data_IF_983825123662
#
_entry.id   IF_983825123662
#
_cell.length_a   1.000
_cell.length_b   1.000
_cell.length_c   1.000
_cell.angle_alpha   90.00
_cell.angle_beta   90.00
_cell.angle_gamma   90.00
#
_symmetry.space_group_name_H-M   'P 1'
#
loop_
_entity.id
_entity.type
_entity.pdbx_description
1 polymer ?
#
# COMPACT_ATOMS: atom_id res chain seq x y z
N UNK A 1 3.40 13.35 9.17
CA UNK A 1 3.44 14.57 9.11
C UNK A 1 2.83 14.87 8.02
N UNK A 2 2.27 16.36 7.67
CA UNK A 2 1.72 16.62 6.22
C UNK A 2 3.27 17.31 5.47
N UNK A 3 3.59 16.88 4.51
CA UNK A 3 4.45 18.06 3.71
C UNK A 3 4.43 18.96 3.83
N UNK A 4 5.15 19.91 4.46
CA UNK A 4 5.12 21.43 4.12
C UNK A 4 4.82 22.31 2.88
N UNK A 5 4.29 21.60 2.01
CA UNK A 5 3.53 22.07 0.61
C UNK A 5 2.31 22.44 0.56
N UNK A 6 2.09 23.91 0.35
CA UNK A 6 0.62 24.55 0.42
C UNK A 6 -0.33 23.56 -0.37
N UNK A 7 -0.27 22.94 -1.26
CA UNK A 7 -1.13 22.29 -2.23
C UNK A 7 -1.69 20.85 -1.59
N UNK A 8 -0.29 20.19 -0.25
CA UNK A 8 -0.77 19.45 0.53
C UNK A 8 -1.48 19.17 1.51
N UNK A 9 -1.47 20.44 2.36
CA UNK A 9 -2.15 21.13 3.49
C UNK A 9 -3.53 21.13 2.66
N UNK A 10 -4.12 21.77 1.34
CA UNK A 10 -5.33 21.96 0.78
C UNK A 10 -5.80 21.20 0.90
N UNK A 11 -4.84 20.20 0.23
CA UNK A 11 -5.93 18.43 -0.16
C UNK A 11 -6.23 17.52 1.20
N UNK A 12 -5.23 17.81 2.32
CA UNK A 12 -5.55 17.06 3.45
C UNK A 12 -6.63 17.84 3.83
N UNK A 13 -7.22 19.28 4.09
CA UNK A 13 -8.07 19.79 5.06
C UNK A 13 -9.35 19.73 4.22
N UNK A 14 -8.96 19.50 2.83
CA UNK A 14 -10.24 18.71 1.85
C UNK A 14 -10.58 17.64 2.29
N UNK A 15 -9.93 16.63 2.47
CA UNK A 15 -9.83 15.43 2.65
C UNK A 15 -11.12 14.47 2.79
N UNK A 16 -12.08 15.31 3.69
CA UNK A 16 -13.73 14.48 4.30
C UNK A 16 -14.31 15.38 3.24
N UNK A 17 -14.55 16.18 2.74
CA UNK A 17 -15.03 16.55 2.14
C UNK A 17 -15.09 15.81 0.51
N UNK A 18 -13.85 15.92 0.05
CA UNK A 18 -13.51 15.00 -1.10
C UNK A 18 -13.62 13.48 -1.24
N UNK A 19 -13.91 12.78 0.14
CA UNK A 19 -14.31 11.37 0.18
C UNK A 19 -15.85 11.61 0.46
N UNK A 20 -16.18 12.63 0.60
CA UNK A 20 -17.92 12.47 0.76
C UNK A 20 -18.82 13.11 -0.43
N UNK A 21 -17.91 13.28 -1.60
CA UNK A 21 -18.66 13.38 -2.92
C UNK A 21 -17.80 11.77 -3.47
N UNK A 22 -16.64 11.51 -3.28
CA UNK A 22 -16.28 10.09 -4.15
C UNK A 22 -17.01 9.35 -3.48
N UNK A 23 -17.73 9.26 -2.00
CA UNK A 23 -18.61 8.04 -1.50
C UNK A 23 -20.29 8.48 -2.21
N UNK A 24 -20.53 9.97 -2.07
CA UNK A 24 -21.67 10.14 -3.15
C UNK A 24 -21.72 9.84 -4.56
N UNK A 25 -20.36 9.81 -5.07
CA UNK A 25 -20.40 9.45 -6.67
C UNK A 25 -20.69 8.06 -7.05
N UNK A 26 -19.98 7.34 -5.78
CA UNK A 26 -20.10 5.91 -5.41
C UNK A 26 -21.71 5.28 -5.45
N UNK A 27 -22.31 6.21 -4.78
CA UNK A 27 -23.24 5.57 -4.13
C UNK A 27 -24.55 6.21 -5.49
N UNK A 28 -24.25 7.33 -6.34
CA UNK A 28 -25.19 7.27 -7.99
C UNK A 28 -24.46 5.89 -8.75
N UNK A 29 -23.47 5.83 -8.93
CA UNK A 29 -23.22 4.91 -9.87
C UNK A 29 -23.61 3.20 -9.08
N UNK A 30 -23.90 2.64 -7.70
CA UNK A 30 -24.61 2.08 -7.40
C UNK A 30 -25.63 1.83 -7.36
N UNK A 31 -27.07 3.20 -7.52
CA UNK A 31 -28.27 2.97 -8.32
C UNK A 31 -28.24 3.28 -9.73
N UNK A 32 -27.34 3.58 -10.51
CA UNK A 32 -27.44 3.81 -11.84
C UNK A 32 -26.91 2.45 -12.73
N UNK A 33 -26.13 2.30 -12.40
CA UNK A 33 -25.16 1.18 -13.00
C UNK A 33 -25.54 -0.50 -12.78
N UNK A 34 -25.52 -0.51 -11.27
CA UNK A 34 -25.92 -1.83 -10.60
C UNK A 34 -27.42 -1.84 -10.05
N UNK A 35 -28.09 -0.98 -10.81
CA UNK A 35 -29.55 -1.31 -10.18
C UNK A 35 -29.69 -1.15 -9.26
N UNK A 36 -29.33 -0.38 -8.35
CA UNK A 36 -29.13 -0.79 -6.30
C UNK A 36 -30.91 0.16 -6.19
N UNK A 37 -31.60 -0.46 -5.12
CA UNK A 37 -32.73 0.43 -4.42
C UNK A 37 -31.86 1.83 -4.07
N UNK A 38 -32.91 3.62 -4.28
CA UNK A 38 -32.56 4.39 -4.23
C UNK A 38 -32.50 4.54 -2.84
N UNK A 39 -33.83 3.74 -2.02
CA UNK A 39 -33.82 3.16 -0.59
C UNK A 39 -32.77 3.03 0.24
N UNK A 40 -32.26 1.77 -0.32
CA UNK A 40 -31.07 1.50 0.65
C UNK A 40 -29.94 2.06 0.49
N UNK A 41 -29.29 2.83 -0.77
CA UNK A 41 -28.90 3.46 -0.71
C UNK A 41 -28.53 4.76 0.24
N UNK A 42 -29.90 5.17 0.10
CA UNK A 42 -30.71 6.25 0.60
C UNK A 42 -30.10 6.27 2.26
N UNK A 43 -30.74 5.00 2.74
CA UNK A 43 -30.36 4.61 3.99
C UNK A 43 -29.48 4.51 4.39
N UNK A 44 -28.21 3.46 3.90
CA UNK A 44 -27.43 3.43 4.27
C UNK A 44 -26.39 5.14 4.33
N UNK A 45 -26.26 5.61 3.57
CA UNK A 45 -25.70 6.86 3.79
C UNK A 45 -26.34 7.75 4.80
N UNK A 46 -27.48 7.86 5.28
CA UNK A 46 -28.06 8.24 6.25
C UNK A 46 -27.51 7.81 7.29
N UNK A 47 -27.24 6.30 7.71
CA UNK A 47 -26.72 5.60 8.55
C UNK A 47 -25.10 6.03 8.57
N UNK A 48 -24.48 6.24 7.78
CA UNK A 48 -23.00 6.42 7.68
C UNK A 48 -23.15 8.01 8.14
N UNK A 49 -24.07 8.85 7.67
CA UNK A 49 -23.79 10.39 7.88
C UNK A 49 -24.04 10.70 9.80
N UNK A 50 -25.13 9.97 10.06
CA UNK A 50 -25.80 9.76 11.53
C UNK A 50 -24.20 8.90 12.65
N UNK A 51 -23.57 8.24 11.90
CA UNK A 51 -22.06 7.93 12.42
C UNK A 51 -21.03 8.77 12.74
N UNK A 52 -20.81 9.55 11.52
CA UNK A 52 -20.19 10.69 11.78
C UNK A 52 -20.46 11.82 12.56
N UNK A 53 -21.69 12.16 12.78
CA UNK A 53 -21.95 13.20 13.76
C UNK A 53 -22.00 12.68 15.33
N UNK A 54 -22.19 11.59 15.41
CA UNK A 54 -22.48 10.88 16.63
C UNK A 54 -20.65 10.73 17.18
N UNK A 55 -19.62 10.35 16.11
CA UNK A 55 -18.65 9.61 16.64
C UNK A 55 -17.60 10.57 15.46
N UNK A 56 -17.61 12.33 15.49
CA UNK A 56 -16.61 12.81 14.53
C UNK A 56 -15.53 12.43 15.06
N UNK A 57 -14.53 12.22 15.96
CA UNK A 57 -13.16 11.76 16.76
C UNK A 57 -12.80 10.60 16.05
N UNK A 58 -13.66 9.64 15.80
CA UNK A 58 -13.35 8.52 15.22
C UNK A 58 -14.02 7.99 14.10
N UNK A 59 -13.60 8.62 12.94
CA UNK A 59 -13.88 8.66 11.39
C UNK A 59 -13.81 7.09 10.63
N UNK A 60 -12.90 6.36 11.42
CA UNK A 60 -12.98 4.65 11.55
C UNK A 60 -14.22 4.19 11.49
N UNK A 61 -14.81 4.17 12.27
CA UNK A 61 -16.36 3.37 12.62
C UNK A 61 -17.28 3.80 11.23
N UNK A 62 -17.58 5.27 11.15
CA UNK A 62 -17.98 5.37 9.86
C UNK A 62 -18.12 4.28 8.61
N UNK A 63 -16.47 4.53 8.76
CA UNK A 63 -16.23 4.16 7.10
C UNK A 63 -16.17 2.45 7.46
N UNK A 64 -16.46 1.86 8.78
CA UNK A 64 -16.15 0.15 9.08
C UNK A 64 -17.85 0.12 8.88
N UNK A 65 -19.21 1.37 9.30
CA UNK A 65 -20.32 0.84 9.38
C UNK A 65 -20.89 0.87 7.90
N UNK A 66 -20.32 1.93 6.74
CA UNK A 66 -20.59 1.89 5.48
C UNK A 66 -19.99 0.60 4.86
N UNK A 67 -18.74 -0.04 4.91
CA UNK A 67 -18.35 -1.43 4.43
C UNK A 67 -19.34 -2.70 4.86
N UNK A 68 -19.70 -2.55 5.99
CA UNK A 68 -20.20 -3.50 6.93
C UNK A 68 -21.60 -3.04 6.10
N UNK A 69 -22.65 -2.32 5.92
CA UNK A 69 -23.69 -1.92 5.16
C UNK A 69 -23.91 -2.47 3.71
N UNK A 70 -22.27 -1.93 3.25
CA UNK A 70 -22.44 -2.01 1.42
C UNK A 70 -22.82 -3.81 1.11
N UNK A 71 -22.05 -4.59 2.31
CA UNK A 71 -21.91 -6.11 2.00
C UNK A 71 -23.30 -6.61 3.12
N UNK A 72 -24.16 -5.87 3.74
CA UNK A 72 -25.27 -6.80 3.61
C UNK A 72 -25.88 -6.60 2.60
N UNK A 73 -26.38 -5.17 2.25
CA UNK A 73 -26.88 -4.99 0.95
C UNK A 73 -26.65 -6.29 0.03
N UNK A 74 -25.45 -6.21 -0.19
CA UNK A 74 -24.97 -6.82 -1.41
C UNK A 74 -25.58 -8.69 -1.68
N UNK A 75 -25.34 -9.03 -0.26
CA UNK A 75 -25.91 -10.00 0.45
C UNK A 75 -26.94 -10.33 0.13
N UNK A 76 -27.98 -9.47 0.03
CA UNK A 76 -29.34 -9.54 -0.23
C UNK A 76 -29.82 -9.79 -1.23
N UNK A 77 -28.81 -9.32 -2.38
CA UNK A 77 -28.76 -9.37 -3.76
C UNK A 77 -28.06 -10.38 -4.60
N UNK A 78 -28.86 -11.44 -4.92
CA UNK A 78 -28.54 -12.56 -5.83
C UNK A 78 -27.33 -12.36 -7.13
N UNK A 79 -27.54 -11.21 -7.58
CA UNK A 79 -26.37 -10.99 -8.30
C UNK A 79 -25.19 -10.16 -8.00
N UNK A 80 -24.76 -9.65 -6.83
CA UNK A 80 -23.53 -9.04 -5.94
C UNK A 80 -23.25 -10.02 -4.98
N UNK A 81 -23.50 -11.01 -4.51
CA UNK A 81 -23.61 -12.06 -4.12
C UNK A 81 -21.71 -12.87 -4.18
N UNK A 82 -21.81 -13.44 -5.44
CA UNK A 82 -20.23 -13.35 -6.08
C UNK A 82 -19.24 -12.72 -5.80
N UNK A 83 -19.76 -11.35 -6.10
CA UNK A 83 -18.74 -10.38 -5.86
C UNK A 83 -18.52 -10.60 -4.23
N UNK A 84 -19.46 -10.38 -3.63
CA UNK A 84 -19.08 -10.67 -2.07
C UNK A 84 -18.25 -11.94 -1.61
N UNK A 85 -18.75 -12.93 -2.09
CA UNK A 85 -17.93 -14.53 -1.68
C UNK A 85 -16.26 -14.42 -2.28
N UNK A 86 -16.27 -13.58 -3.90
CA UNK A 86 -14.85 -13.15 -4.15
C UNK A 86 -14.25 -12.51 -3.53
N UNK A 87 -14.45 -11.40 -2.51
CA UNK A 87 -13.86 -10.10 -1.72
C UNK A 87 -13.46 -11.15 -0.49
N UNK A 88 -14.63 -12.44 -0.17
CA UNK A 88 -14.36 -12.79 1.09
C UNK A 88 -12.96 -13.55 0.83
N UNK A 89 -13.32 -14.24 -0.14
CA UNK A 89 -12.15 -15.41 -0.58
C UNK A 89 -10.62 -14.74 -0.39
N UNK A 90 -10.39 -13.46 -1.23
CA UNK A 90 -9.19 -12.59 -1.39
C UNK A 90 -9.09 -11.89 -0.12
N UNK A 91 -10.04 -11.68 1.08
CA UNK A 91 -10.14 -11.29 2.40
C UNK A 91 -9.07 -12.30 2.62
N UNK A 92 -9.70 -13.50 2.83
CA UNK A 92 -8.78 -14.28 3.76
C UNK A 92 -7.28 -14.99 3.45
N UNK A 93 -7.43 -14.70 1.93
CA UNK A 93 -6.07 -15.38 1.80
C UNK A 93 -4.95 -13.89 1.85
N UNK A 94 -5.31 -12.72 2.22
CA UNK A 94 -4.40 -11.42 1.69
C UNK A 94 -4.14 -11.39 3.13
N UNK A 95 -5.48 -10.87 4.06
CA UNK A 95 -5.25 -10.29 5.47
C UNK A 95 -4.37 -11.35 6.71
N UNK A 96 -4.17 -12.78 6.29
CA UNK A 96 -3.28 -13.30 6.93
C UNK A 96 -2.12 -12.98 6.88
N UNK A 97 -1.71 -13.14 5.02
CA UNK A 97 -0.22 -12.59 5.07
C UNK A 97 0.34 -11.66 5.29
N UNK A 98 -0.74 -9.95 5.61
CA UNK A 98 -0.55 -8.92 5.80
C UNK A 98 -0.39 -8.69 7.17
N UNK A 99 -1.19 -9.45 8.58
CA UNK A 99 -0.63 -9.59 9.26
C UNK A 99 0.30 -9.86 10.02
N UNK A 100 0.68 -11.44 9.10
CA UNK A 100 1.89 -11.63 9.40
C UNK A 100 3.30 -10.86 8.89
N UNK A 101 2.93 -10.30 7.50
CA UNK A 101 4.42 -9.40 7.31
C UNK A 101 4.49 -8.20 8.15
N UNK A 102 3.54 -7.51 8.60
CA UNK A 102 3.65 -6.10 9.45
C UNK A 102 4.13 -6.75 11.01
N UNK A 103 3.35 -7.70 11.30
CA UNK A 103 3.96 -8.49 12.61
C UNK A 103 5.59 -9.04 12.68
N UNK A 104 5.88 -9.26 11.90
CA UNK A 104 7.11 -9.76 11.56
C UNK A 104 8.51 -8.65 11.11
N UNK A 105 8.30 -7.85 10.32
CA UNK A 105 8.14 -6.27 10.46
C UNK A 105 8.51 -5.63 11.35
N UNK A 106 7.35 -5.59 11.83
CA UNK A 106 7.38 -4.65 13.40
C UNK A 106 8.43 -5.70 14.69
N UNK A 107 8.53 -7.27 14.78
CA UNK A 107 9.81 -7.76 15.71
C UNK A 107 10.87 -7.49 14.83
N UNK A 108 11.42 -7.38 13.49
CA UNK A 108 12.80 -7.72 13.40
C UNK A 108 13.15 -6.04 13.08
N UNK A 109 12.05 -5.19 12.55
CA UNK A 109 13.00 -3.70 12.60
C UNK A 109 12.46 -2.85 13.44
N UNK A 110 11.56 -3.42 15.07
CA UNK A 110 10.93 -2.47 15.38
C UNK A 110 9.92 -1.04 14.74
N UNK A 111 9.78 -0.50 16.02
CA UNK A 111 8.69 0.76 15.28
C UNK A 111 9.87 2.49 15.24
N UNK A 112 8.85 3.28 14.90
CA UNK A 112 9.38 4.17 15.43
C UNK A 112 9.69 4.65 16.87
N UNK A 113 11.07 4.65 16.97
CA UNK A 113 11.46 5.48 18.67
C UNK A 113 12.27 3.67 19.28
N UNK A 114 12.05 2.69 18.64
CA UNK A 114 12.17 1.65 19.35
C UNK A 114 12.74 0.68 18.68
N UNK A 115 13.59 -0.11 18.76
CA UNK A 115 14.65 -1.20 18.16
C UNK A 115 13.78 -2.15 18.29
N UNK A 116 14.14 -3.24 17.28
CA UNK A 116 13.81 -4.23 16.69
C UNK A 116 14.50 -5.08 17.22
N UNK A 117 15.09 -6.43 16.52
CA UNK A 117 15.47 -7.30 16.85
C UNK A 117 17.30 -6.90 15.61
N UNK A 118 16.49 -6.62 15.07
CA UNK A 118 17.70 -6.03 14.02
C UNK A 118 18.25 -4.02 14.02
N UNK A 119 19.50 -4.06 15.03
CA UNK A 119 19.72 -2.81 15.12
C UNK A 119 19.68 -1.55 14.31
N UNK A 120 18.84 -0.55 14.33
CA UNK A 120 18.89 0.51 13.41
C UNK A 120 20.07 0.77 12.87
N UNK A 121 21.32 0.96 13.64
CA UNK A 121 22.87 1.07 13.22
C UNK A 121 23.27 0.44 11.88
N UNK A 122 22.62 -0.81 11.86
CA UNK A 122 22.96 -1.41 10.30
C UNK A 122 21.93 -1.52 9.76
N UNK A 123 21.20 -1.06 9.50
CA UNK A 123 20.32 -0.53 8.55
C UNK A 123 20.47 0.98 8.16
N UNK A 124 21.27 2.03 9.00
CA UNK A 124 21.47 3.03 8.73
C UNK A 124 23.10 2.53 7.46
N UNK A 125 24.02 1.61 7.96
CA UNK A 125 25.04 1.62 7.73
C UNK A 125 25.13 1.14 6.20
N UNK A 126 23.91 -0.04 5.98
CA UNK A 126 23.78 -0.62 4.60
C UNK A 126 22.93 0.63 3.52
N UNK A 127 22.13 1.02 4.18
CA UNK A 127 20.54 1.83 3.19
C UNK A 127 20.31 3.17 3.74
N UNK A 128 21.49 3.59 4.53
CA UNK A 128 20.60 5.24 5.49
C UNK A 128 21.10 6.28 4.18
N UNK A 129 22.29 6.04 3.55
CA UNK A 129 22.07 7.68 2.92
C UNK A 129 21.45 7.11 1.44
N UNK A 130 21.38 8.66 0.86
CA UNK A 130 20.92 8.57 -0.69
C UNK A 130 22.13 8.15 -1.42
N UNK A 131 23.50 7.45 -1.26
CA UNK A 131 24.15 7.04 -2.12
C UNK A 131 24.38 6.63 -3.16
N UNK A 132 24.50 6.06 -4.65
CA UNK A 132 24.34 5.22 -5.66
C UNK A 132 24.63 3.89 -5.23
N UNK A 133 25.51 3.64 -3.68
CA UNK A 133 26.32 2.22 -3.15
C UNK A 133 24.60 1.93 -2.48
N UNK A 134 23.98 2.49 -1.63
CA UNK A 134 23.11 1.74 -0.93
C UNK A 134 21.82 2.12 -1.73
N UNK A 135 21.27 2.83 -2.51
CA UNK A 135 20.20 2.84 -3.46
C UNK A 135 20.48 1.48 -4.71
N UNK A 136 21.54 0.83 -5.06
CA UNK A 136 22.25 0.21 -6.30
C UNK A 136 21.74 -1.57 -4.94
N UNK A 137 22.46 -1.04 -3.51
CA UNK A 137 22.09 -2.42 -2.67
C UNK A 137 20.55 -2.59 -2.32
N UNK A 138 19.94 -1.83 -2.31
CA UNK A 138 18.47 -1.74 -2.04
C UNK A 138 17.57 -1.87 -2.92
N UNK A 139 18.20 -1.85 -4.11
CA UNK A 139 17.12 -2.13 -5.57
C UNK A 139 17.37 -4.15 -5.63
N UNK A 140 18.95 -4.45 -5.28
CA UNK A 140 19.28 -6.19 -5.71
C UNK A 140 18.44 -6.76 -4.07
N UNK A 141 18.70 -6.12 -3.23
CA UNK A 141 17.54 -6.55 -2.41
C UNK A 141 16.25 -6.39 -2.41
N UNK A 142 15.53 -5.83 -3.17
CA UNK A 142 14.10 -5.84 -3.28
C UNK A 142 14.14 -6.75 -4.60
N UNK A 143 14.86 -6.77 -5.21
CA UNK A 143 14.97 -8.32 -6.41
C UNK A 143 14.60 -9.97 -5.92
N UNK A 144 15.44 -9.63 -4.76
CA UNK A 144 15.36 -10.84 -4.43
C UNK A 144 14.31 -11.24 -3.11
N UNK A 145 13.87 -10.11 -2.74
CA UNK A 145 12.88 -10.37 -1.52
C UNK A 145 11.13 -10.67 -2.18
N UNK A 146 10.83 -11.81 -1.62
CA UNK A 146 9.21 -12.56 -2.17
C UNK A 146 8.12 -11.29 -1.16
N UNK A 147 7.97 -9.93 -1.86
CA UNK A 147 6.95 -9.11 -0.65
C UNK A 147 5.88 -9.55 -1.78
N UNK A 148 4.77 -10.13 -0.83
CA UNK A 148 3.30 -9.46 -1.49
C UNK A 148 3.50 -7.71 -1.67
N UNK A 149 2.56 -7.23 -2.71
CA UNK A 149 2.42 -5.83 -2.96
C UNK A 149 2.19 -5.02 -1.00
N UNK A 150 1.04 -5.66 -1.17
CA UNK A 150 0.64 -5.45 0.43
C UNK A 150 1.03 -5.01 1.34
N UNK A 151 2.41 -6.27 1.91
CA UNK A 151 3.02 -6.21 3.06
C UNK A 151 4.20 -4.92 2.68
N UNK A 152 4.82 -4.99 1.32
CA UNK A 152 5.68 -4.00 0.85
C UNK A 152 6.14 -2.53 1.67
N UNK A 153 4.77 -2.16 1.53
CA UNK A 153 4.81 -0.59 2.38
C UNK A 153 5.26 -1.02 3.85
N UNK A 154 4.59 -1.48 4.53
CA UNK A 154 4.68 -1.52 5.94
C UNK A 154 6.27 -1.85 6.68
N UNK A 155 6.91 -2.72 5.18
CA UNK A 155 8.15 -3.21 5.64
C UNK A 155 8.79 -2.00 5.34
N UNK A 156 8.68 -1.40 4.40
CA UNK A 156 9.33 -0.26 3.94
C UNK A 156 8.95 1.12 4.74
N UNK A 157 8.06 1.52 5.61
CA UNK A 157 7.96 1.85 6.41
C UNK A 157 8.75 1.85 7.56
N UNK A 158 8.55 0.30 7.76
CA UNK A 158 9.47 -0.03 8.79
C UNK A 158 11.07 0.06 8.72
N UNK A 159 11.44 -0.12 7.55
CA UNK A 159 13.38 0.25 7.42
C UNK A 159 13.41 1.70 7.02
N UNK A 160 12.24 2.69 6.70
CA UNK A 160 12.78 4.31 6.94
C UNK A 160 12.31 4.72 8.35
N UNK A 161 11.58 3.96 9.19
CA UNK A 161 11.62 4.31 10.45
C UNK A 161 13.03 3.66 11.55
N UNK A 162 13.69 2.57 10.89
CA UNK A 162 14.96 2.43 11.31
C UNK A 162 16.16 2.99 10.65
N UNK A 163 15.81 4.17 9.83
CA UNK A 163 16.78 5.13 9.22
C UNK A 163 17.17 5.09 8.06
N UNK A 164 16.41 3.85 6.67
CA UNK A 164 16.51 3.83 5.65
C UNK A 164 16.38 5.59 4.98
N UNK A 165 17.54 5.39 4.08
CA UNK A 165 17.22 6.82 3.17
C UNK A 165 15.58 6.44 2.10
N UNK A 166 15.62 7.59 1.71
CA UNK A 166 14.27 7.43 0.92
C UNK A 166 14.79 7.37 -0.41
N UNK A 167 15.90 7.51 -0.88
CA UNK A 167 16.43 6.75 -2.30
C UNK A 167 16.44 5.31 -2.41
N UNK A 168 16.91 4.32 -1.20
CA UNK A 168 16.98 3.32 -1.38
C UNK A 168 16.03 2.73 -1.11
N UNK A 169 15.43 3.34 -0.48
CA UNK A 169 13.35 2.89 -0.57
C UNK A 169 12.61 2.96 -1.40
N UNK A 170 12.85 4.13 -2.65
CA UNK A 170 11.85 3.59 -3.68
C UNK A 170 12.68 3.09 -4.92
N UNK A 171 13.97 2.81 -4.44
CA UNK A 171 15.06 2.08 -5.09
C UNK A 171 14.11 0.47 -4.96
N UNK A 172 14.09 -0.43 -3.47
CA UNK A 172 13.62 -1.21 -3.10
C UNK A 172 11.89 -1.36 -3.94
N UNK A 173 11.10 -0.85 -3.66
CA UNK A 173 9.81 -0.60 -3.56
C UNK A 173 9.29 -0.89 -5.46
N UNK A 174 10.82 -0.03 -5.93
CA UNK A 174 10.43 -0.63 -7.47
C UNK A 174 11.12 -1.89 -7.88
N UNK A 175 11.93 -2.55 -7.40
CA UNK A 175 12.52 -3.33 -7.98
C UNK A 175 11.63 -4.50 -7.03
N UNK A 176 11.27 -4.79 -6.12
CA UNK A 176 10.54 -5.94 -5.71
C UNK A 176 9.54 -6.25 -6.05
N UNK A 177 8.43 -5.75 -6.74
CA UNK A 177 7.06 -6.37 -7.40
C UNK A 177 7.45 -6.27 -8.50
N UNK A 178 8.42 -6.11 -9.95
CA UNK A 178 8.90 -6.10 -10.45
C UNK A 178 9.95 -7.20 -11.19
N UNK A 179 10.83 -7.58 -9.93
CA UNK A 179 11.66 -8.96 -9.90
C UNK A 179 11.76 -9.76 -8.84
N UNK A 180 10.35 -9.94 -8.16
CA UNK A 180 10.36 -10.85 -6.99
C UNK A 180 10.44 -12.27 -7.95
N UNK A 181 11.30 -13.62 -7.14
CA UNK A 181 11.54 -14.56 -7.30
C UNK A 181 11.01 -15.51 -8.55
N UNK A 182 9.84 -15.63 -7.94
CA UNK A 182 8.59 -16.73 -8.74
C UNK A 182 8.24 -15.95 -10.22
N UNK A 183 8.20 -13.99 -10.32
CA UNK A 183 8.41 -13.65 -11.48
C UNK A 183 9.60 -13.84 -12.35
N UNK A 184 10.61 -14.15 -11.73
CA UNK A 184 11.91 -14.09 -12.41
C UNK A 184 11.42 -15.48 -13.22
N UNK A 185 10.97 -16.64 -12.32
CA UNK A 185 11.05 -18.01 -12.93
C UNK A 185 10.17 -17.98 -14.03
N UNK A 186 8.89 -17.73 -14.11
CA UNK A 186 7.63 -17.36 -14.91
C UNK A 186 8.57 -16.85 -16.27
N UNK A 187 8.91 -15.65 -15.78
CA UNK A 187 9.63 -14.92 -17.07
C UNK A 187 10.51 -15.54 -17.84
N UNK A 188 11.68 -16.41 -17.01
CA UNK A 188 12.60 -17.50 -17.54
C UNK A 188 12.22 -18.80 -18.45
N UNK A 189 10.81 -18.95 -17.71
CA UNK A 189 10.16 -19.80 -19.05
C UNK A 189 9.86 -19.33 -20.57
N UNK A 190 9.19 -17.97 -20.21
CA UNK A 190 8.82 -17.45 -21.59
C UNK A 190 9.59 -16.75 -22.50
N UNK A 191 10.72 -15.94 -22.10
CA UNK A 191 11.54 -15.62 -22.72
C UNK A 191 13.65 -16.14 -22.76
N UNK A 192 13.14 -16.97 -21.92
CA UNK A 192 14.29 -18.11 -21.68
C UNK A 192 15.66 -17.28 -20.69
N UNK A 193 16.55 -17.42 -20.31
CA UNK A 193 17.84 -17.65 -19.20
C UNK A 193 18.31 -16.34 -19.67
N UNK A 194 19.05 -15.90 -20.48
CA UNK A 194 19.54 -15.06 -21.33
C UNK A 194 19.30 -13.69 -21.28
N UNK A 195 17.73 -13.15 -22.05
CA UNK A 195 16.69 -12.52 -21.29
C UNK A 195 16.31 -11.86 -20.84
N UNK A 196 16.20 -13.11 -19.83
CA UNK A 196 15.69 -12.97 -18.18
C UNK A 196 16.69 -12.00 -17.61
N UNK A 197 18.05 -12.06 -17.66
CA UNK A 197 18.67 -12.11 -16.55
C UNK A 197 19.10 -10.62 -17.55
N UNK A 198 19.05 -10.43 -18.35
CA UNK A 198 19.04 -9.11 -19.40
C UNK A 198 18.21 -7.92 -18.65
N UNK A 199 16.89 -8.67 -18.55
CA UNK A 199 15.48 -7.81 -17.68
C UNK A 199 15.77 -7.39 -16.15
N UNK A 200 16.29 -8.23 -16.17
CA UNK A 200 16.70 -7.87 -14.06
C UNK A 200 17.55 -6.72 -14.21
N UNK A 201 18.81 -7.17 -14.72
CA UNK A 201 20.06 -6.14 -14.78
C UNK A 201 19.40 -4.54 -15.18
N UNK A 202 18.64 -5.03 -16.28
CA UNK A 202 17.78 -3.31 -16.87
C UNK A 202 17.21 -2.85 -15.62
N UNK A 203 16.12 -4.05 -15.16
CA UNK A 203 15.20 -3.06 -13.62
C UNK A 203 16.36 -2.73 -12.52
N UNK A 204 16.78 -3.58 -12.04
CA UNK A 204 18.07 -3.08 -10.67
C UNK A 204 18.58 -1.91 -11.32
N UNK A 205 19.34 -2.09 -12.41
CA UNK A 205 19.73 -0.06 -12.84
C UNK A 205 18.63 0.87 -12.52
N UNK A 206 17.75 0.69 -13.43
CA UNK A 206 16.60 1.61 -13.79
C UNK A 206 16.00 1.79 -11.88
N UNK A 207 15.62 1.40 -11.08
CA UNK A 207 15.47 1.17 -9.98
C UNK A 207 16.34 2.15 -9.32
N UNK A 208 17.58 1.52 -9.33
CA UNK A 208 18.98 2.42 -9.06
C UNK A 208 19.05 4.29 -9.13
N UNK A 209 18.67 3.66 -10.43
CA UNK A 209 19.05 5.41 -10.85
C UNK A 209 17.80 6.62 -10.68
N UNK A 210 16.36 5.64 -10.80
CA UNK A 210 15.44 6.42 -10.40
C UNK A 210 15.23 7.02 -8.62
N UNK A 211 15.68 5.76 -8.03
CA UNK A 211 16.17 5.98 -6.35
C UNK A 211 16.63 6.91 -6.04
N UNK A 212 18.13 7.06 -6.70
CA UNK A 212 19.04 8.00 -6.33
C UNK A 212 19.10 9.18 -6.79
N UNK A 213 18.13 9.61 -8.16
CA UNK A 213 18.00 10.83 -8.85
C UNK A 213 16.48 11.08 -7.24
N UNK A 214 15.87 10.37 -7.07
CA UNK A 214 14.96 11.16 -6.33
C UNK A 214 15.36 11.27 -4.70
N UNK A 215 16.12 10.22 -4.10
CA UNK A 215 16.93 10.60 -3.07
C UNK A 215 17.62 11.75 -2.61
N UNK A 216 18.67 12.48 -3.47
CA UNK A 216 19.10 13.55 -4.34
C UNK A 216 18.17 14.58 -4.33
N UNK A 217 17.42 14.62 -5.28
CA UNK A 217 16.27 15.78 -5.21
C UNK A 217 15.70 16.01 -3.88
N UNK A 218 15.32 15.03 -2.93
CA UNK A 218 14.46 15.19 -1.93
C UNK A 218 15.16 15.98 -0.54
N UNK A 219 17.05 15.93 -1.01
CA UNK A 219 17.67 16.32 0.30
C UNK A 219 17.53 18.16 -0.10
N UNK A 220 17.34 18.54 -0.67
CA UNK A 220 17.53 20.12 -1.07
C UNK A 220 15.88 20.40 -0.32
#
# INVERSE_FOLDING_TARGET
AVPDSPVWTAVYDLKWITTGLLAAGFGGLLIWQWNWSVKQVAGLAAVVILAVLVFPDHPQLAFAIGVVGLMMIALTRNQDREWVDQSWDFTKQILPLLVMGVFIAGLLLGRPGHEGLIPNDWVQAAVGDNSLGSTALASVLGAFMYFSTLTEIPIVQALMGAGMGKGPALALLLAGPALSLPNMLVIRTVIGTQKTLVYCALVVVMATISGFVYGNIQSF
#
